data_IF_557168550803
#
_entry.id   IF_557168550803
#
_cell.length_a   1.000
_cell.length_b   1.000
_cell.length_c   1.000
_cell.angle_alpha   90.00
_cell.angle_beta   90.00
_cell.angle_gamma   90.00
#
_symmetry.space_group_name_H-M   'P 1'
#
loop_
_entity.id
_entity.type
_entity.pdbx_description
1 polymer ?
#
# COMPACT_ATOMS: atom_id res chain seq x y z
N UNK A 1 8.64 4.69 -7.04
CA UNK A 1 6.71 4.67 -7.14
C UNK A 1 6.64 6.30 -7.68
N UNK A 2 6.62 7.41 -7.26
CA UNK A 2 6.67 8.50 -7.58
C UNK A 2 7.99 8.84 -8.82
N UNK A 3 7.45 9.69 -9.94
CA UNK A 3 8.34 9.84 -10.77
C UNK A 3 8.02 8.69 -11.79
N UNK A 4 7.57 7.88 -11.58
CA UNK A 4 6.47 7.13 -12.39
C UNK A 4 5.47 6.74 -12.59
N UNK A 5 4.26 6.18 -13.72
CA UNK A 5 3.18 5.83 -13.94
C UNK A 5 2.36 6.82 -13.29
N UNK A 6 3.11 8.25 -14.09
CA UNK A 6 1.91 10.06 -13.72
C UNK A 6 2.03 10.17 -12.84
N UNK A 7 2.84 9.86 -11.53
CA UNK A 7 2.90 10.21 -10.07
C UNK A 7 3.65 11.18 -10.28
N UNK A 8 3.91 12.62 -9.67
CA UNK A 8 5.33 13.72 -9.97
C UNK A 8 6.08 13.49 -9.06
N UNK A 9 7.73 13.80 -9.38
CA UNK A 9 8.49 12.93 -8.07
C UNK A 9 8.49 14.20 -6.97
N UNK A 10 7.75 14.80 -6.94
CA UNK A 10 7.54 15.73 -5.89
C UNK A 10 6.30 16.14 -4.91
N UNK A 11 5.81 14.75 -5.20
CA UNK A 11 4.36 13.99 -3.98
C UNK A 11 4.89 13.51 -3.50
N UNK A 12 4.84 13.67 -1.99
CA UNK A 12 4.45 13.61 -0.54
C UNK A 12 3.80 12.36 -0.10
N UNK A 13 2.78 12.03 -0.41
CA UNK A 13 1.68 11.28 -0.66
C UNK A 13 1.19 10.55 -1.26
N UNK A 14 0.70 9.55 -1.35
CA UNK A 14 -0.18 8.90 -2.55
C UNK A 14 -1.24 8.49 -2.08
N UNK A 15 -2.77 8.87 -2.85
CA UNK A 15 -4.26 8.20 -2.46
C UNK A 15 -4.34 6.86 -3.29
N UNK A 16 -4.49 5.63 -2.66
CA UNK A 16 -4.23 4.16 -3.06
C UNK A 16 -5.90 3.52 -3.04
N UNK A 17 -6.37 3.13 -4.03
CA UNK A 17 -6.87 1.87 -3.59
C UNK A 17 -6.45 0.45 -3.46
N UNK A 18 -6.12 0.05 -2.38
CA UNK A 18 -5.70 -1.48 -2.44
C UNK A 18 -6.35 -3.04 -1.98
N UNK A 19 -6.07 -3.47 -3.22
CA UNK A 19 -6.45 -4.67 -2.96
C UNK A 19 -6.45 -5.77 -3.42
N UNK A 20 -6.80 -6.72 -2.42
CA UNK A 20 -6.25 -8.42 -2.09
C UNK A 20 -7.39 -9.18 -3.13
N UNK A 21 -6.72 -10.02 -3.92
CA UNK A 21 -7.63 -11.19 -4.45
C UNK A 21 -7.40 -12.55 -3.90
N UNK A 22 -8.01 -13.64 -4.71
CA UNK A 22 -7.63 -14.96 -4.48
C UNK A 22 -6.43 -15.13 -3.35
N UNK A 23 -6.92 -14.72 -2.03
CA UNK A 23 -6.05 -15.06 -0.96
C UNK A 23 -6.46 -16.84 -0.35
N UNK A 24 -5.67 -17.55 -0.55
CA UNK A 24 -5.55 -19.30 -0.28
C UNK A 24 -5.45 -19.39 1.28
N UNK A 25 -5.14 -18.25 2.58
CA UNK A 25 -5.21 -18.38 3.92
C UNK A 25 -5.99 -16.75 4.41
N UNK A 26 -6.09 -16.73 5.42
CA UNK A 26 -6.38 -15.52 6.36
C UNK A 26 -5.19 -14.67 6.53
N UNK A 27 -4.89 -13.47 6.69
CA UNK A 27 -3.92 -12.43 6.64
C UNK A 27 -4.25 -11.28 6.45
N UNK A 28 -3.05 -10.71 6.29
CA UNK A 28 -3.27 -9.33 6.34
C UNK A 28 -1.93 -8.23 5.42
N UNK A 29 -2.21 -6.90 4.75
CA UNK A 29 -1.26 -5.97 4.09
C UNK A 29 -1.14 -5.15 5.72
N UNK A 30 0.19 -4.57 4.97
CA UNK A 30 1.00 -3.22 5.88
C UNK A 30 1.51 -2.38 5.15
N UNK A 31 0.50 -1.33 4.52
CA UNK A 31 1.77 -0.51 3.26
C UNK A 31 2.21 0.68 4.13
N UNK A 32 3.24 1.38 4.41
CA UNK A 32 3.46 2.22 5.06
C UNK A 32 4.82 2.44 3.93
N UNK A 33 5.75 3.99 4.33
CA UNK A 33 7.00 4.97 3.67
C UNK A 33 8.08 3.57 4.03
N UNK A 34 8.29 3.39 2.56
CA UNK A 34 10.23 2.84 2.39
C UNK A 34 11.10 3.39 3.49
N UNK A 35 11.73 2.40 4.05
CA UNK A 35 12.48 3.39 5.09
C UNK A 35 12.57 3.37 6.48
N UNK A 36 11.14 3.62 6.67
CA UNK A 36 10.03 3.58 7.76
C UNK A 36 10.41 1.99 8.66
N UNK A 37 10.11 1.79 10.14
CA UNK A 37 10.20 0.82 10.75
C UNK A 37 8.98 -0.08 10.52
N UNK A 38 8.22 -0.90 10.18
CA UNK A 38 7.20 -2.06 9.64
C UNK A 38 6.07 -1.18 10.96
N UNK A 39 5.03 -0.96 10.48
CA UNK A 39 4.23 -0.71 11.96
C UNK A 39 3.86 -1.50 12.85
N UNK A 40 2.81 -1.91 13.53
CA UNK A 40 2.14 -2.71 13.83
C UNK A 40 0.41 -2.77 13.64
N UNK A 41 -0.07 -1.88 12.86
CA UNK A 41 -0.92 -1.95 12.47
C UNK A 41 -1.57 -2.06 10.81
N UNK A 42 -2.39 -3.16 10.47
CA UNK A 42 -2.48 -3.50 9.00
C UNK A 42 -3.47 -2.38 8.22
N UNK A 43 -2.98 -2.33 6.85
CA UNK A 43 -4.04 -1.65 6.21
C UNK A 43 -5.06 -2.39 5.42
N UNK A 44 -5.24 -3.31 5.18
CA UNK A 44 -6.22 -4.80 5.14
C UNK A 44 -6.19 -6.23 5.56
N UNK A 45 -7.43 -6.08 6.40
CA UNK A 45 -7.45 -7.70 6.86
C UNK A 45 -7.98 -8.60 5.74
N UNK A 46 -7.86 -9.85 5.27
CA UNK A 46 -8.77 -11.06 4.56
C UNK A 46 -8.19 -12.10 5.07
N UNK A 47 -9.56 -12.77 4.75
CA UNK A 47 -9.97 -14.40 4.53
C UNK A 47 -9.59 -15.05 3.58
N UNK A 48 -9.26 -16.27 3.23
CA UNK A 48 -9.27 -17.39 2.78
C UNK A 48 -10.74 -17.03 1.32
N UNK A 49 -10.05 -17.42 0.25
CA UNK A 49 -11.46 -16.73 -0.66
C UNK A 49 -11.95 -15.48 -0.95
N UNK A 50 -11.95 -14.60 -0.03
CA UNK A 50 -12.20 -12.97 0.14
C UNK A 50 -11.49 -12.35 -1.00
N UNK A 51 -11.57 -11.54 -1.79
CA UNK A 51 -11.31 -10.39 -2.62
C UNK A 51 -11.96 -9.07 -1.76
N UNK A 52 -11.08 -8.56 -1.62
CA UNK A 52 -11.24 -7.45 -0.61
C UNK A 52 -10.30 -6.07 -1.02
N UNK A 53 -10.75 -5.04 -0.87
CA UNK A 53 -10.35 -3.61 -1.20
C UNK A 53 -10.75 -2.64 -0.29
N UNK A 54 -9.60 -1.41 0.07
CA UNK A 54 -9.55 -0.76 0.67
C UNK A 54 -9.06 0.61 0.38
N UNK A 55 -9.42 1.94 0.75
CA UNK A 55 -8.61 3.02 0.42
C UNK A 55 -7.72 2.98 1.39
N UNK A 56 -6.68 3.63 1.11
CA UNK A 56 -5.46 4.40 2.11
C UNK A 56 -4.66 5.62 1.83
N UNK A 57 -4.34 6.78 2.26
CA UNK A 57 -3.54 7.47 1.90
C UNK A 57 -2.21 7.53 2.81
N UNK A 58 -0.89 6.88 2.27
CA UNK A 58 0.60 6.45 2.20
C UNK A 58 1.13 7.84 1.92
N UNK A 59 2.11 8.37 3.29
CA UNK A 59 3.23 8.88 2.58
C UNK A 59 3.98 8.05 1.64
N UNK A 60 5.11 8.40 1.32
CA UNK A 60 6.07 8.49 0.06
C UNK A 60 7.19 8.26 0.79
N UNK A 61 8.31 7.34 0.82
CA UNK A 61 9.43 6.86 2.06
C UNK A 61 10.36 7.48 0.65
N UNK A 62 11.75 6.56 1.45
CA UNK A 62 13.04 6.49 0.89
C UNK A 62 12.56 6.63 -0.37
N UNK A 63 13.44 7.07 -1.92
CA UNK A 63 13.41 6.78 -3.24
C UNK A 63 11.98 6.94 -3.82
N UNK A 64 11.22 8.05 -3.08
CA UNK A 64 9.56 7.82 -3.26
C UNK A 64 8.97 6.60 -3.68
N UNK A 65 9.21 5.60 -2.79
CA UNK A 65 8.55 4.66 -2.78
C UNK A 65 8.08 4.21 -1.61
N UNK A 66 7.54 2.87 -1.17
CA UNK A 66 6.40 2.43 -0.21
C UNK A 66 6.96 1.19 -0.39
N UNK A 67 6.78 0.36 0.91
CA UNK A 67 6.67 -1.03 1.27
C UNK A 67 5.31 -1.34 1.49
N UNK A 68 5.17 -2.55 1.05
CA UNK A 68 3.90 -3.24 1.26
C UNK A 68 4.16 -4.37 1.85
N UNK A 69 3.73 -5.27 2.90
CA UNK A 69 3.99 -6.73 3.73
C UNK A 69 3.20 -7.41 4.00
N UNK A 70 3.45 -8.57 3.20
CA UNK A 70 2.27 -9.53 3.75
C UNK A 70 2.16 -10.09 4.24
N UNK A 71 1.49 -9.93 5.60
CA UNK A 71 1.68 -11.04 6.99
C UNK A 71 0.67 -12.14 6.72
N UNK A 72 0.60 -12.95 5.98
CA UNK A 72 0.41 -14.26 5.94
C UNK A 72 1.05 -15.39 6.67
N UNK A 73 0.18 -16.83 7.58
CA UNK A 73 1.33 -17.85 8.13
C UNK A 73 1.79 -18.62 7.21
N UNK A 74 0.94 -18.89 6.13
CA UNK A 74 1.47 -19.72 4.99
C UNK A 74 0.29 -19.36 3.38
N UNK A 75 0.39 -19.89 2.48
CA UNK A 75 -0.11 -19.90 1.27
C UNK A 75 0.17 -18.59 0.67
N UNK A 76 -0.61 -17.98 -0.32
CA UNK A 76 -0.17 -16.83 -1.24
C UNK A 76 -1.64 -16.20 -1.49
N UNK A 77 -1.63 -14.85 -2.04
CA UNK A 77 -2.88 -13.78 -2.35
C UNK A 77 -2.00 -12.87 -3.60
N UNK A 78 -2.91 -12.60 -4.32
CA UNK A 78 -2.92 -11.30 -5.04
C UNK A 78 -2.54 -9.91 -4.73
N UNK A 79 -1.88 -9.44 -4.72
CA UNK A 79 -1.88 -7.63 -4.27
C UNK A 79 -1.61 -7.07 -5.49
N UNK A 80 -2.63 -5.68 -5.58
CA UNK A 80 -3.40 -5.35 -6.26
C UNK A 80 -3.02 -3.73 -5.56
N UNK A 81 -2.23 -2.63 -6.26
CA UNK A 81 -2.43 -1.39 -5.89
C UNK A 81 -2.87 -0.42 -6.74
N UNK A 82 -3.67 0.51 -6.83
CA UNK A 82 -4.47 1.56 -7.97
C UNK A 82 -4.01 2.99 -7.15
N UNK A 83 -3.58 3.90 -8.29
CA UNK A 83 -2.74 5.43 -7.47
C UNK A 83 -4.09 5.97 -8.05
N UNK A 84 -4.92 6.54 -7.07
CA UNK A 84 -6.12 7.47 -7.23
C UNK A 84 -5.39 8.93 -7.19
N UNK A 85 -4.71 8.99 -6.91
CA UNK A 85 -4.42 10.54 -6.53
C UNK A 85 -2.62 10.62 -5.47
N UNK A 86 -2.26 11.84 -5.58
CA UNK A 86 -1.26 12.24 -4.80
C UNK A 86 -1.39 13.26 -3.70
N UNK A 87 -0.71 13.63 -3.09
CA UNK A 87 -0.53 14.98 -2.04
C UNK A 87 0.75 15.61 -2.30
N UNK A 88 1.15 16.72 -2.32
CA UNK A 88 2.10 17.66 -2.32
C UNK A 88 1.75 18.37 -1.01
N UNK A 89 2.57 19.02 -0.59
CA UNK A 89 3.00 19.85 0.38
C UNK A 89 3.77 20.76 -0.22
N UNK A 90 2.78 21.95 0.01
CA UNK A 90 3.24 23.09 -0.55
C UNK A 90 2.81 23.93 0.32
N UNK A 91 4.30 24.68 1.38
CA UNK A 91 4.57 25.40 2.30
C UNK A 91 3.89 26.65 1.95
N UNK A 92 4.00 27.12 3.14
CA UNK A 92 2.76 29.07 3.61
C UNK A 92 3.91 29.54 2.34
#
# INVERSE_FOLDING_TARGET
MVGTCGIPPEADAIAVNVTVTQPTAAGHVLIYPLGVPQPITSTINYSAGQTRANNAIVQVGANGSIAATCGQGSGTTHFIIDVVGYFRFVGP
#
